data_IF_236397728999
#
_entry.id   IF_236397728999
#
_cell.length_a   1.000
_cell.length_b   1.000
_cell.length_c   1.000
_cell.angle_alpha   90.00
_cell.angle_beta   90.00
_cell.angle_gamma   90.00
#
_symmetry.space_group_name_H-M   'P 1'
#
loop_
_entity.id
_entity.type
_entity.pdbx_description
1 polymer ?
#
# COMPACT_ATOMS: atom_id res chain seq x y z
N UNK A 1 -4.31 30.38 -23.19
CA UNK A 1 -2.83 29.39 -23.64
C UNK A 1 -2.92 29.04 -24.46
N UNK A 2 -2.03 28.34 -25.10
CA UNK A 2 -1.94 27.59 -26.34
C UNK A 2 -1.01 26.34 -25.73
N UNK A 3 -1.14 25.21 -26.43
CA UNK A 3 -0.27 24.11 -26.07
C UNK A 3 0.26 23.59 -27.39
N UNK A 4 1.77 23.30 -26.91
CA UNK A 4 2.37 22.04 -28.30
C UNK A 4 2.84 21.05 -27.60
N UNK A 5 2.06 20.14 -28.37
CA UNK A 5 2.57 18.14 -28.45
C UNK A 5 2.43 17.86 -29.28
N UNK A 6 3.87 17.21 -29.02
CA UNK A 6 4.90 16.68 -30.28
C UNK A 6 3.61 15.57 -30.62
N UNK A 7 3.07 14.86 -31.51
CA UNK A 7 2.82 13.47 -31.75
C UNK A 7 3.77 12.31 -32.19
N UNK A 8 4.94 12.46 -32.26
CA UNK A 8 5.69 11.79 -32.35
C UNK A 8 6.14 11.41 -31.10
N UNK A 9 6.94 12.53 -30.67
CA UNK A 9 7.82 11.83 -29.25
C UNK A 9 7.44 12.66 -27.75
N UNK A 10 5.55 13.27 -27.77
CA UNK A 10 4.99 13.17 -27.03
C UNK A 10 5.83 14.54 -26.15
N UNK A 11 6.63 15.51 -26.02
CA UNK A 11 7.03 16.69 -25.73
C UNK A 11 6.12 17.82 -26.02
N UNK A 12 5.83 18.08 -24.53
CA UNK A 12 4.19 18.80 -24.60
C UNK A 12 5.49 20.18 -23.60
N UNK A 13 4.74 21.15 -24.22
CA UNK A 13 5.29 22.57 -23.82
C UNK A 13 4.08 24.00 -24.06
N UNK A 14 3.74 24.56 -22.68
CA UNK A 14 2.86 25.61 -22.95
C UNK A 14 3.52 26.57 -23.81
N UNK A 15 2.61 27.46 -24.73
CA UNK A 15 3.49 28.50 -25.74
C UNK A 15 1.95 29.90 -25.69
N UNK A 16 2.22 30.53 -26.25
CA UNK A 16 1.70 32.04 -26.21
C UNK A 16 0.55 31.44 -26.85
N UNK A 17 -0.88 32.25 -27.02
CA UNK A 17 -1.90 32.57 -28.09
C UNK A 17 -1.52 32.80 -29.37
N UNK A 18 -0.56 33.54 -29.43
CA UNK A 18 -0.50 34.06 -30.87
C UNK A 18 0.15 33.14 -32.04
N UNK A 19 0.69 31.51 -31.33
CA UNK A 19 1.03 30.56 -32.10
C UNK A 19 -0.33 29.70 -32.55
N UNK A 20 -1.81 30.18 -31.92
CA UNK A 20 -2.85 28.77 -32.27
C UNK A 20 -2.96 28.27 -33.85
N UNK A 21 -3.10 27.23 -34.05
CA UNK A 21 -2.66 26.78 -35.24
C UNK A 21 -1.84 26.70 -35.77
N UNK A 22 -1.12 27.20 -35.60
CA UNK A 22 0.50 27.75 -36.38
C UNK A 22 1.44 26.12 -35.93
N UNK A 23 2.08 25.36 -37.02
CA UNK A 23 2.86 24.45 -37.14
C UNK A 23 4.18 24.91 -37.10
N UNK A 24 5.00 24.10 -35.75
CA UNK A 24 6.55 24.22 -35.46
C UNK A 24 7.05 23.05 -35.17
N UNK A 25 8.19 23.44 -36.01
CA UNK A 25 9.07 21.86 -35.61
C UNK A 25 9.22 21.58 -34.15
N UNK A 26 9.66 20.32 -33.67
CA UNK A 26 9.49 19.83 -31.84
C UNK A 26 10.99 20.42 -31.26
N UNK A 27 11.39 20.84 -30.67
CA UNK A 27 12.64 20.90 -30.28
C UNK A 27 13.16 19.67 -29.92
N UNK A 28 12.58 18.35 -29.46
CA UNK A 28 13.23 17.48 -28.97
C UNK A 28 13.31 16.20 -30.27
N UNK A 29 12.16 16.20 -31.31
CA UNK A 29 12.78 15.57 -32.15
C UNK A 29 12.59 16.18 -33.93
N UNK A 30 12.75 17.38 -33.87
CA UNK A 30 12.33 18.64 -34.89
C UNK A 30 11.03 17.51 -35.65
N UNK A 31 10.20 16.75 -35.51
CA UNK A 31 8.81 16.83 -36.20
C UNK A 31 7.98 17.89 -35.84
N UNK A 32 7.32 17.87 -36.89
CA UNK A 32 6.73 19.22 -37.49
C UNK A 32 4.75 18.73 -36.47
N UNK A 33 4.78 19.51 -35.49
CA UNK A 33 3.24 19.60 -35.41
C UNK A 33 2.76 20.63 -34.73
N UNK A 34 1.41 20.55 -34.74
CA UNK A 34 0.43 21.75 -34.64
C UNK A 34 0.32 22.44 -32.68
N UNK A 35 -0.02 23.94 -33.06
CA UNK A 35 -0.11 24.13 -31.56
C UNK A 35 -1.87 24.32 -31.29
N UNK A 36 -2.14 24.12 -30.47
CA UNK A 36 -3.42 24.01 -30.12
C UNK A 36 -3.89 25.24 -28.89
N UNK A 37 -5.00 25.69 -29.26
CA UNK A 37 -5.68 25.68 -28.18
C UNK A 37 -6.01 25.00 -26.86
N UNK A 38 -5.51 25.52 -25.25
CA UNK A 38 -5.78 24.44 -24.80
C UNK A 38 -7.01 23.65 -24.11
N UNK A 39 -7.81 24.66 -23.66
CA UNK A 39 -9.28 24.16 -23.48
C UNK A 39 -9.43 23.35 -24.49
N UNK A 40 -9.90 24.07 -26.19
CA UNK A 40 -10.15 22.85 -27.05
C UNK A 40 -9.74 21.41 -27.19
N UNK A 41 -7.94 21.47 -27.24
CA UNK A 41 -7.47 20.61 -26.77
C UNK A 41 -8.02 19.26 -25.63
N UNK A 42 -7.50 19.91 -24.37
CA UNK A 42 -8.07 19.28 -23.78
C UNK A 42 -9.69 18.66 -23.31
N UNK A 43 -10.45 19.35 -23.88
CA UNK A 43 -11.69 18.83 -24.37
C UNK A 43 -11.61 17.65 -24.87
N UNK A 44 -11.32 18.04 -26.79
CA UNK A 44 -11.06 16.65 -27.21
C UNK A 44 -10.31 15.56 -26.46
N UNK A 45 -9.23 16.05 -25.70
CA UNK A 45 -8.70 14.61 -25.01
C UNK A 45 -10.02 13.77 -24.09
N UNK A 46 -9.94 14.08 -23.59
CA UNK A 46 -11.26 14.13 -22.46
C UNK A 46 -12.52 13.52 -23.12
N UNK A 47 -12.99 13.70 -24.27
CA UNK A 47 -14.09 13.01 -25.04
C UNK A 47 -13.20 11.34 -25.32
N UNK A 48 -12.23 11.98 -25.98
CA UNK A 48 -11.29 10.66 -26.62
C UNK A 48 -11.17 9.47 -25.42
N UNK A 49 -10.70 9.81 -24.04
CA UNK A 49 -10.71 8.91 -23.16
C UNK A 49 -11.76 8.39 -22.26
N UNK A 50 -12.93 9.05 -22.34
CA UNK A 50 -14.34 9.04 -22.35
C UNK A 50 -14.76 7.64 -23.32
N UNK A 51 -14.95 8.26 -24.40
CA UNK A 51 -15.19 6.87 -25.62
C UNK A 51 -13.99 5.88 -25.46
N UNK A 52 -12.77 5.97 -25.29
CA UNK A 52 -12.06 4.75 -25.26
C UNK A 52 -12.47 4.04 -23.47
N UNK A 53 -12.21 4.10 -22.41
CA UNK A 53 -13.07 4.08 -21.42
C UNK A 53 -14.45 3.15 -21.31
N UNK A 54 -15.61 3.53 -22.34
CA UNK A 54 -16.74 3.12 -22.43
C UNK A 54 -16.43 2.06 -22.90
N UNK A 55 -15.55 2.10 -24.36
CA UNK A 55 -15.65 0.63 -25.32
C UNK A 55 -14.89 -0.34 -24.58
N UNK A 56 -13.64 0.09 -23.58
CA UNK A 56 -13.23 -0.81 -22.61
C UNK A 56 -14.30 -1.69 -21.63
N UNK A 57 -14.75 -0.48 -21.35
CA UNK A 57 -16.10 -1.45 -20.22
C UNK A 57 -16.81 -2.14 -21.32
N UNK A 58 -17.43 -1.94 -22.11
CA UNK A 58 -18.45 -2.49 -23.43
C UNK A 58 -17.48 -4.21 -23.42
N UNK A 59 -16.41 -3.91 -23.71
CA UNK A 59 -15.30 -5.18 -24.13
C UNK A 59 -15.30 -6.01 -23.10
N UNK A 60 -15.17 -5.44 -21.50
CA UNK A 60 -14.87 -6.12 -20.45
C UNK A 60 -16.72 -7.09 -19.94
N UNK A 61 -17.90 -6.02 -20.44
CA UNK A 61 -18.42 -6.50 -20.36
C UNK A 61 -19.30 -7.78 -21.41
N UNK A 62 -18.70 -7.52 -22.41
CA UNK A 62 -18.93 -8.74 -23.83
C UNK A 62 -17.99 -10.20 -23.15
N UNK A 63 -17.12 -9.79 -22.96
CA UNK A 63 -16.16 -10.82 -22.20
C UNK A 63 -17.11 -11.77 -20.87
N UNK A 64 -17.30 -10.80 -19.96
CA UNK A 64 -18.00 -11.48 -19.01
C UNK A 64 -19.61 -12.33 -19.29
N UNK A 65 -20.32 -11.69 -20.25
CA UNK A 65 -21.50 -12.23 -21.01
C UNK A 65 -20.98 -13.25 -21.72
N UNK A 66 -19.63 -13.25 -22.59
CA UNK A 66 -19.70 -14.77 -23.28
C UNK A 66 -18.95 -16.23 -22.05
N UNK A 67 -18.64 -15.45 -21.41
CA UNK A 67 -18.67 -16.47 -19.93
C UNK A 67 -19.51 -16.71 -19.17
N UNK A 68 -20.77 -15.70 -19.07
CA UNK A 68 -22.09 -15.94 -18.31
C UNK A 68 -22.65 -16.83 -18.79
N UNK A 69 -22.96 -17.12 -20.35
CA UNK A 69 -23.43 -19.07 -21.23
C UNK A 69 -22.89 -19.88 -21.24
N UNK A 70 -21.65 -19.79 -20.48
CA UNK A 70 -20.89 -21.41 -20.22
C UNK A 70 -20.89 -21.83 -18.87
N UNK A 71 -21.13 -21.00 -17.28
CA UNK A 71 -21.27 -21.23 -16.36
C UNK A 71 -23.10 -21.49 -16.10
N UNK A 72 -23.49 -22.63 -16.55
CA UNK A 72 -24.42 -23.71 -15.84
C UNK A 72 -23.99 -25.28 -15.98
N UNK A 73 -22.38 -25.63 -15.24
CA UNK A 73 -22.60 -26.82 -14.57
C UNK A 73 -21.05 -26.38 -13.80
N UNK A 74 -20.96 -26.42 -12.32
CA UNK A 74 -19.76 -27.40 -11.87
C UNK A 74 -18.86 -26.39 -11.48
N UNK A 75 -18.95 -25.94 -10.21
CA UNK A 75 -17.51 -25.85 -9.39
C UNK A 75 -16.93 -24.10 -9.47
N UNK A 76 -16.34 -23.92 -8.30
CA UNK A 76 -16.02 -22.13 -8.02
C UNK A 76 -14.79 -21.80 -9.11
N UNK A 77 -14.82 -20.97 -9.90
CA UNK A 77 -13.35 -20.82 -10.66
C UNK A 77 -12.17 -20.75 -9.61
N UNK A 78 -10.75 -20.74 -10.06
CA UNK A 78 -9.74 -20.42 -9.38
C UNK A 78 -9.48 -19.02 -9.14
N UNK A 79 -8.38 -18.38 -8.17
CA UNK A 79 -8.37 -17.47 -7.69
C UNK A 79 -8.31 -15.85 -8.60
N UNK A 80 -9.10 -15.32 -8.73
CA UNK A 80 -9.16 -14.02 -9.36
C UNK A 80 -7.62 -13.15 -8.78
N UNK A 81 -7.42 -13.28 -8.22
CA UNK A 81 -5.49 -12.68 -7.54
C UNK A 81 -4.47 -13.20 -8.31
N UNK A 82 -4.51 -14.01 -9.48
CA UNK A 82 -2.94 -14.88 -9.90
C UNK A 82 -2.58 -13.26 -10.57
N UNK A 83 -3.67 -12.76 -11.77
CA UNK A 83 -3.07 -11.95 -12.73
C UNK A 83 -3.14 -9.61 -12.32
N UNK A 84 -3.72 -10.25 -11.32
CA UNK A 84 -3.54 -8.98 -10.71
C UNK A 84 -1.91 -7.94 -9.96
N UNK A 85 -1.92 -6.67 -10.54
CA UNK A 85 -0.52 -6.24 -10.03
C UNK A 85 -1.11 -4.99 -8.36
N UNK A 86 -0.79 -6.06 -7.60
CA UNK A 86 -0.64 -5.55 -6.08
C UNK A 86 -0.52 -4.12 -5.69
N UNK A 87 0.36 -3.71 -6.11
CA UNK A 87 0.76 -2.32 -6.03
C UNK A 87 -0.28 -0.98 -7.02
N UNK A 88 -1.02 -1.69 -7.82
CA UNK A 88 -2.13 -0.96 -8.41
C UNK A 88 -3.11 -1.77 -8.93
N UNK A 89 -4.49 -1.46 -7.69
CA UNK A 89 -5.28 -2.15 -7.47
C UNK A 89 -6.38 -2.17 -6.68
N UNK A 90 -7.40 -2.14 -7.41
CA UNK A 90 -8.75 -1.73 -6.82
C UNK A 90 -9.59 -3.25 -6.59
N UNK A 91 -9.02 -4.57 -7.00
CA UNK A 91 -10.13 -6.29 -6.77
C UNK A 91 -9.91 -6.34 -5.65
N UNK A 92 -9.10 -5.79 -4.70
CA UNK A 92 -8.99 -6.32 -3.23
C UNK A 92 -10.03 -5.22 -2.18
N UNK A 93 -10.44 -4.44 -2.96
CA UNK A 93 -11.54 -3.20 -2.53
C UNK A 93 -12.90 -3.53 -3.06
N UNK A 94 -13.42 -5.07 -3.74
CA UNK A 94 -14.46 -5.09 -3.86
C UNK A 94 -15.56 -5.81 -3.07
N UNK A 95 -16.87 -5.55 -2.74
CA UNK A 95 -17.34 -5.80 -1.44
C UNK A 95 -17.34 -7.72 -1.63
N UNK A 96 -17.37 -8.15 -2.81
CA UNK A 96 -16.90 -9.83 -2.48
C UNK A 96 -15.59 -9.96 -1.73
N UNK A 97 -14.57 -9.40 -1.91
CA UNK A 97 -13.73 -9.65 -0.96
C UNK A 97 -13.63 -9.86 0.40
N UNK A 98 -14.88 -9.20 1.09
CA UNK A 98 -14.85 -8.69 2.54
C UNK A 98 -16.38 -9.79 3.12
N UNK A 99 -16.58 -9.70 1.78
CA UNK A 99 -18.02 -10.63 2.23
C UNK A 99 -17.79 -11.48 3.57
N UNK A 100 -16.77 -12.65 2.87
CA UNK A 100 -16.48 -13.77 3.64
C UNK A 100 -16.17 -13.70 5.16
N UNK A 101 -15.17 -12.33 5.58
CA UNK A 101 -15.02 -12.08 6.53
C UNK A 101 -16.11 -11.64 7.37
N UNK A 102 -17.17 -10.97 6.74
CA UNK A 102 -18.13 -10.15 7.62
C UNK A 102 -19.06 -12.04 8.13
N UNK A 103 -18.83 -12.43 7.18
CA UNK A 103 -20.16 -13.72 8.12
C UNK A 103 -19.15 -14.35 9.01
N UNK A 104 -17.82 -14.78 8.83
CA UNK A 104 -17.26 -15.29 9.87
C UNK A 104 -16.99 -14.57 11.32
N UNK A 105 -17.08 -12.98 11.20
CA UNK A 105 -17.33 -12.37 12.38
C UNK A 105 -18.86 -12.47 13.19
N UNK A 106 -19.72 -12.42 11.66
CA UNK A 106 -21.54 -12.64 12.47
C UNK A 106 -21.42 -13.82 12.42
N UNK A 107 -21.00 -15.06 12.93
CA UNK A 107 -21.06 -16.21 12.90
C UNK A 107 -20.74 -16.47 14.43
N UNK A 108 -20.22 -15.44 15.00
CA UNK A 108 -19.50 -15.49 16.23
C UNK A 108 -20.04 -14.16 17.26
N UNK A 109 -21.12 -13.44 16.47
CA UNK A 109 -22.14 -12.63 16.95
C UNK A 109 -21.29 -11.28 17.32
N UNK A 110 -20.48 -10.70 16.38
CA UNK A 110 -19.52 -9.97 16.69
C UNK A 110 -19.66 -8.51 14.96
N UNK A 111 -20.20 -7.64 15.69
CA UNK A 111 -20.40 -6.68 14.00
C UNK A 111 -18.92 -5.82 13.56
N UNK A 112 -18.78 -6.18 12.23
CA UNK A 112 -17.79 -5.59 12.05
C UNK A 112 -18.12 -3.95 10.62
N UNK A 113 -16.97 -3.13 10.90
CA UNK A 113 -17.43 -2.15 9.86
C UNK A 113 -15.68 -1.81 8.87
N UNK A 114 -15.88 -1.90 8.16
CA UNK A 114 -15.07 -1.61 7.11
C UNK A 114 -14.99 -0.72 6.21
N UNK A 115 -13.93 -0.01 5.98
CA UNK A 115 -13.58 0.89 5.36
C UNK A 115 -13.11 0.28 3.48
N UNK A 116 -13.30 -0.02 2.33
CA UNK A 116 -12.88 -0.86 1.49
C UNK A 116 -11.87 0.48 0.85
N UNK A 117 -11.84 1.41 1.41
CA UNK A 117 -10.62 2.06 0.84
C UNK A 117 -9.47 1.84 1.33
N UNK A 118 -9.54 1.29 2.33
CA UNK A 118 -7.99 0.81 3.17
C UNK A 118 -7.88 -0.38 2.29
N UNK A 119 -8.22 -0.90 1.13
CA UNK A 119 -7.64 -2.17 0.13
C UNK A 119 -7.48 -1.73 -1.16
N UNK A 120 -7.87 -0.07 -1.17
CA UNK A 120 -7.09 0.21 -2.05
C UNK A 120 -5.74 0.29 -2.58
N UNK A 121 -4.95 -0.19 -3.57
CA UNK A 121 -3.82 0.10 -3.46
C UNK A 121 -2.86 0.37 -4.89
N UNK A 122 -3.95 1.90 -5.04
CA UNK A 122 -3.43 2.51 -6.39
C UNK A 122 -2.81 3.60 -6.41
N UNK A 123 -2.26 3.58 -4.68
CA UNK A 123 -1.15 4.96 -4.72
C UNK A 123 -0.09 4.67 -4.17
N UNK A 124 0.87 5.22 -4.03
CA UNK A 124 2.24 4.99 -3.73
C UNK A 124 2.63 4.26 -2.72
N UNK A 125 1.53 4.16 -1.72
CA UNK A 125 1.47 4.30 0.22
C UNK A 125 2.17 3.06 0.16
N UNK A 126 1.83 1.88 -0.37
CA UNK A 126 1.87 0.31 -0.25
C UNK A 126 3.44 0.18 -0.67
N UNK A 127 3.81 1.10 -1.88
CA UNK A 127 5.75 0.42 -2.43
C UNK A 127 6.38 1.18 -1.87
N UNK A 128 5.78 2.29 -0.92
CA UNK A 128 7.27 2.89 0.03
C UNK A 128 6.80 1.83 0.74
N UNK A 129 5.94 1.67 1.82
CA UNK A 129 5.71 0.49 2.77
C UNK A 129 6.66 -0.78 2.72
N UNK A 130 7.14 -1.53 1.47
CA UNK A 130 7.77 -2.55 0.98
C UNK A 130 8.85 -1.81 0.77
N UNK A 131 9.13 -0.76 0.48
CA UNK A 131 10.76 -0.65 0.25
C UNK A 131 11.53 -0.16 1.31
N UNK A 132 10.19 0.17 2.39
CA UNK A 132 11.32 0.77 3.72
C UNK A 132 11.47 -0.85 4.77
N UNK A 133 10.33 -1.60 4.68
CA UNK A 133 9.97 -3.13 5.31
C UNK A 133 11.07 -3.98 4.45
N UNK A 134 11.46 -3.88 3.26
CA UNK A 134 12.58 -5.10 2.82
C UNK A 134 13.86 -4.65 3.12
N UNK A 135 14.17 -2.90 2.97
CA UNK A 135 15.48 -2.65 3.96
C UNK A 135 15.34 -1.74 5.10
N UNK A 136 14.55 -2.13 6.17
CA UNK A 136 14.25 -1.87 7.00
C UNK A 136 15.42 -1.25 8.10
N UNK A 137 16.82 -2.32 7.95
CA UNK A 137 18.13 -2.44 8.97
C UNK A 137 19.11 -1.07 8.43
N UNK A 138 18.81 -0.59 7.04
CA UNK A 138 19.47 0.39 6.65
C UNK A 138 18.40 2.02 6.43
N UNK A 139 17.12 1.64 6.20
CA UNK A 139 16.89 2.58 6.30
C UNK A 139 15.65 3.31 7.47
N UNK A 140 15.79 2.47 8.51
CA UNK A 140 15.21 2.67 10.34
C UNK A 140 15.59 4.02 10.30
N UNK A 141 16.83 4.64 10.62
CA UNK A 141 17.57 5.85 11.02
C UNK A 141 17.19 6.78 9.85
N UNK A 142 16.38 6.69 8.80
CA UNK A 142 15.96 7.54 7.88
C UNK A 142 14.62 7.98 8.29
N UNK A 143 13.85 6.67 8.37
CA UNK A 143 12.24 7.29 9.12
C UNK A 143 11.93 7.70 10.21
N UNK A 144 13.10 7.01 11.27
CA UNK A 144 12.62 7.62 12.71
C UNK A 144 13.46 9.44 12.41
N UNK A 145 14.14 9.67 11.82
CA UNK A 145 14.76 11.28 11.30
C UNK A 145 13.20 11.79 10.98
N UNK A 146 13.04 11.25 9.89
CA UNK A 146 11.22 11.89 9.13
C UNK A 146 10.33 11.76 10.45
N UNK A 147 10.12 10.56 10.69
CA UNK A 147 9.28 10.79 12.37
C UNK A 147 9.08 11.37 13.39
N UNK A 148 10.71 12.32 13.71
CA UNK A 148 11.04 12.71 14.99
C UNK A 148 10.69 14.24 14.26
N UNK A 149 11.00 14.57 12.81
CA UNK A 149 11.19 15.71 12.41
C UNK A 149 9.63 16.46 12.10
N UNK A 150 9.21 15.70 11.74
CA UNK A 150 7.45 15.77 12.18
C UNK A 150 6.81 15.87 13.24
N UNK A 151 7.36 14.96 14.15
CA UNK A 151 6.67 15.42 15.47
C UNK A 151 6.98 16.41 16.02
N UNK A 152 8.26 17.00 15.51
CA UNK A 152 8.91 18.70 16.38
C UNK A 152 7.80 19.49 15.37
N UNK A 153 7.16 19.30 14.53
CA UNK A 153 6.69 20.84 13.35
C UNK A 153 7.61 21.49 12.71
N UNK A 154 8.38 20.85 12.58
CA UNK A 154 9.96 20.67 11.66
C UNK A 154 9.23 20.12 9.92
N UNK A 155 9.97 21.06 9.17
CA UNK A 155 9.24 20.50 7.68
C UNK A 155 10.93 20.00 6.86
N UNK A 156 12.48 20.63 7.50
CA UNK A 156 13.24 20.38 6.79
C UNK A 156 14.57 19.45 7.57
N UNK A 157 14.94 18.14 6.43
CA UNK A 157 15.64 17.07 7.11
C UNK A 157 16.73 16.99 6.61
N UNK A 158 18.25 16.87 7.08
CA UNK A 158 19.10 16.58 6.39
C UNK A 158 19.86 15.55 6.80
N UNK A 159 20.00 15.01 5.85
CA UNK A 159 20.61 13.55 5.66
C UNK A 159 22.49 13.12 5.50
N UNK A 160 23.17 13.04 6.07
CA UNK A 160 24.46 12.84 5.64
C UNK A 160 25.18 11.19 5.29
N UNK A 161 25.22 11.14 4.10
CA UNK A 161 25.44 10.08 3.88
C UNK A 161 27.40 10.08 3.94
N UNK A 162 27.67 10.93 3.84
CA UNK A 162 30.15 10.30 4.37
C UNK A 162 30.27 9.62 5.40
N UNK A 163 29.36 8.48 6.04
CA UNK A 163 30.19 7.63 6.85
C UNK A 163 29.19 6.38 6.43
N UNK A 164 28.58 6.75 5.25
CA UNK A 164 27.71 5.19 4.86
C UNK A 164 28.62 5.16 3.74
N UNK A 165 28.24 3.53 3.84
CA UNK A 165 29.18 3.00 1.66
C UNK A 165 28.50 3.49 0.93
N UNK A 166 29.07 3.17 -0.50
CA UNK A 166 28.35 3.54 -1.66
C UNK A 166 27.22 2.28 -1.85
N UNK A 167 27.17 1.27 -1.51
CA UNK A 167 25.90 0.49 -1.82
C UNK A 167 24.74 0.97 -0.71
N UNK A 168 24.83 1.51 0.28
CA UNK A 168 23.87 2.10 1.15
C UNK A 168 23.63 3.48 0.84
N UNK A 169 24.72 4.52 0.24
CA UNK A 169 24.43 5.78 0.28
C UNK A 169 23.50 6.03 -1.21
N UNK A 170 23.74 4.71 -2.05
CA UNK A 170 22.66 4.82 -3.56
C UNK A 170 21.28 4.31 -3.04
N UNK A 171 21.05 3.02 -2.11
CA UNK A 171 19.79 2.90 -1.47
C UNK A 171 19.14 4.44 -0.63
N UNK A 172 20.03 4.56 -0.20
CA UNK A 172 19.36 5.79 0.47
C UNK A 172 18.97 6.69 -0.21
N UNK A 173 19.46 7.39 -1.35
CA UNK A 173 19.21 8.16 -2.48
C UNK A 173 18.26 7.44 -3.31
N UNK A 174 17.81 6.85 -3.69
CA UNK A 174 17.16 6.04 -4.17
C UNK A 174 15.37 5.93 -3.28
N UNK A 175 15.52 5.81 -2.14
CA UNK A 175 14.57 5.64 -1.36
C UNK A 175 13.94 7.21 -1.12
N UNK A 176 14.94 8.53 -0.99
CA UNK A 176 14.67 9.57 -0.81
C UNK A 176 14.22 10.10 -2.16
N UNK A 177 14.43 9.92 -3.45
CA UNK A 177 13.95 9.67 -4.47
C UNK A 177 12.74 9.72 -4.45
N UNK A 178 12.39 8.43 -4.30
CA UNK A 178 10.85 7.72 -4.17
C UNK A 178 9.77 8.83 -3.52
N UNK A 179 10.44 8.58 -2.31
CA UNK A 179 9.43 9.52 -1.05
C UNK A 179 9.30 11.24 -2.03
N UNK A 180 9.76 11.59 -3.13
CA UNK A 180 9.89 12.44 -3.45
C UNK A 180 8.90 12.16 -4.74
N UNK A 181 9.42 11.43 -5.68
CA UNK A 181 8.50 11.48 -6.87
C UNK A 181 6.71 10.83 -6.90
N UNK A 182 6.61 10.34 -5.35
CA UNK A 182 5.48 9.82 -5.05
C UNK A 182 4.54 10.85 -4.09
N UNK A 183 5.30 11.85 -3.82
CA UNK A 183 4.91 12.76 -3.23
C UNK A 183 4.74 13.29 -1.39
N UNK A 184 5.63 11.50 -1.01
CA UNK A 184 5.61 11.78 0.46
C UNK A 184 6.79 13.04 1.21
N UNK A 185 7.10 13.73 0.42
CA UNK A 185 8.48 14.56 0.91
C UNK A 185 8.16 15.85 -0.35
N UNK A 186 7.92 17.23 0.09
CA UNK A 186 7.46 18.30 -1.20
C UNK A 186 8.47 18.52 -1.73
N UNK A 187 10.19 18.53 -1.18
CA UNK A 187 11.32 18.69 -2.04
C UNK A 187 12.35 17.49 -1.77
N UNK A 188 13.42 17.46 -2.86
CA UNK A 188 14.23 16.69 -2.43
C UNK A 188 15.55 17.05 -3.11
N UNK A 189 16.41 17.37 -2.82
CA UNK A 189 17.87 17.67 -3.10
C UNK A 189 19.07 16.70 -2.73
N UNK A 190 20.09 16.65 -3.93
CA UNK A 190 21.34 15.66 -3.46
C UNK A 190 22.37 16.30 -3.76
N UNK A 191 23.08 16.87 -2.73
CA UNK A 191 24.72 17.64 -3.27
C UNK A 191 25.46 16.66 -3.42
N UNK A 192 25.94 16.15 -4.40
CA UNK A 192 27.07 14.96 -4.53
C UNK A 192 28.30 15.22 -3.48
N UNK A 193 28.74 16.80 -3.64
CA UNK A 193 30.01 17.24 -3.24
C UNK A 193 30.11 17.18 -1.21
N UNK A 194 28.67 17.53 -0.97
CA UNK A 194 28.86 17.37 0.55
C UNK A 194 28.69 16.28 1.21
N UNK A 195 28.19 15.43 0.14
CA UNK A 195 27.52 13.70 0.21
C UNK A 195 26.14 13.98 1.28
N UNK A 196 24.90 14.61 0.83
CA UNK A 196 24.15 14.87 1.83
C UNK A 196 22.57 15.36 0.65
N UNK A 197 21.81 14.16 1.73
CA UNK A 197 20.95 14.33 1.18
C UNK A 197 19.57 15.48 1.79
N UNK A 198 18.68 16.37 1.53
CA UNK A 198 18.18 17.20 1.89
C UNK A 198 16.59 17.43 1.72
N UNK A 199 15.53 17.83 2.56
CA UNK A 199 14.03 16.63 2.22
C UNK A 199 13.41 17.72 2.86
N UNK A 200 12.37 18.62 2.10
CA UNK A 200 11.42 19.49 2.42
C UNK A 200 9.80 18.49 2.61
N UNK A 201 9.67 17.97 4.09
CA UNK A 201 9.17 16.93 4.57
C UNK A 201 7.34 18.08 3.88
N UNK A 202 6.59 16.71 4.15
CA UNK A 202 5.19 16.59 3.54
C UNK A 202 4.18 17.31 5.46
N UNK A 203 3.48 17.82 5.67
CA UNK A 203 2.55 17.95 6.82
C UNK A 203 1.36 17.06 6.93
N UNK A 204 0.86 16.42 5.51
CA UNK A 204 -0.60 15.80 5.05
C UNK A 204 -0.91 15.10 6.46
N UNK A 205 -1.72 14.94 7.18
CA UNK A 205 -1.83 13.79 8.05
C UNK A 205 -1.42 12.13 7.52
N UNK A 206 -1.40 12.16 6.41
CA UNK A 206 -1.98 10.46 6.17
C UNK A 206 0.01 10.35 6.00
N UNK A 207 0.37 11.08 5.62
CA UNK A 207 2.19 11.03 5.48
C UNK A 207 2.99 11.01 6.79
N UNK A 208 2.61 11.57 7.64
CA UNK A 208 2.83 11.78 9.34
C UNK A 208 2.20 10.97 9.77
N UNK A 209 1.19 10.41 9.59
CA UNK A 209 0.91 8.81 10.60
C UNK A 209 1.06 7.50 9.73
N UNK A 210 1.67 7.82 8.15
CA UNK A 210 1.94 6.80 7.45
C UNK A 210 4.21 6.47 8.60
N UNK A 211 4.41 7.43 8.46
CA UNK A 211 5.77 7.54 9.17
C UNK A 211 5.95 7.03 10.62
N UNK A 212 4.90 7.68 11.29
CA UNK A 212 4.73 7.20 12.98
C UNK A 212 4.16 5.38 13.37
N UNK A 213 3.89 4.92 12.08
CA UNK A 213 3.89 3.77 12.07
C UNK A 213 3.28 2.71 11.40
N UNK A 214 1.87 3.42 10.25
CA UNK A 214 1.28 2.70 9.29
C UNK A 214 1.59 2.13 8.42
N UNK A 215 3.06 2.51 8.36
CA UNK A 215 3.78 2.00 7.00
C UNK A 215 4.07 0.48 7.20
N UNK A 216 4.00 -0.34 8.69
CA UNK A 216 4.22 -1.71 8.87
C UNK A 216 2.96 -2.41 8.76
N UNK A 217 2.14 -1.83 9.06
CA UNK A 217 0.75 -2.25 8.86
C UNK A 217 0.55 -2.96 7.20
N UNK A 218 1.10 -1.60 6.27
CA UNK A 218 0.86 -1.78 5.24
C UNK A 218 1.99 -3.17 4.18
N UNK A 219 3.15 -3.22 4.78
CA UNK A 219 3.85 -3.65 4.36
C UNK A 219 3.65 -5.38 4.97
N UNK A 220 3.40 -5.18 6.76
CA UNK A 220 2.83 -6.62 6.11
C UNK A 220 1.89 -7.63 5.54
N UNK A 221 0.90 -6.43 5.44
CA UNK A 221 -0.25 -6.80 4.73
C UNK A 221 0.04 -6.95 3.17
N UNK A 222 1.04 -6.75 2.83
CA UNK A 222 1.32 -6.92 1.20
C UNK A 222 2.51 -7.79 1.12
N UNK A 223 3.51 -8.42 1.66
CA UNK A 223 4.06 -9.22 1.83
C UNK A 223 3.42 -10.42 1.75
N UNK A 224 2.01 -10.57 2.80
CA UNK A 224 1.60 -11.56 3.25
C UNK A 224 0.22 -11.77 2.12
N UNK A 225 -0.09 -10.89 1.33
CA UNK A 225 -1.18 -10.96 0.35
C UNK A 225 -0.12 -11.20 -0.94
N UNK A 226 1.10 -11.25 -1.52
CA UNK A 226 2.16 -11.61 -2.14
C UNK A 226 2.09 -12.89 -1.87
N UNK A 227 2.69 -12.79 -0.84
CA UNK A 227 3.02 -14.70 -0.39
C UNK A 227 1.18 -15.61 -0.56
N UNK A 228 0.72 -15.48 0.13
CA UNK A 228 -0.61 -16.75 -0.06
C UNK A 228 -1.33 -16.08 -1.70
N UNK A 229 -1.13 -15.80 -2.68
CA UNK A 229 -1.57 -15.44 -3.92
C UNK A 229 0.03 -16.58 -4.24
N UNK A 230 0.92 -16.65 -3.94
CA UNK A 230 2.34 -17.37 -5.14
C UNK A 230 1.70 -18.59 -4.73
N UNK A 231 1.50 -18.87 -3.68
CA UNK A 231 0.62 -20.16 -3.17
C UNK A 231 -0.52 -20.70 -3.93
N UNK A 232 -1.09 -20.05 -4.53
CA UNK A 232 -2.64 -19.75 -5.07
C UNK A 232 -3.63 -20.25 -4.40
N UNK A 233 -3.53 -19.56 -3.29
CA UNK A 233 -4.70 -19.66 -1.78
C UNK A 233 -5.96 -18.52 -2.39
N UNK A 234 -6.93 -19.17 -1.80
CA UNK A 234 -8.07 -18.40 -1.51
C UNK A 234 -8.08 -17.43 -0.41
N UNK A 235 -8.21 -16.11 -0.75
CA UNK A 235 -8.04 -15.60 0.11
C UNK A 235 -9.13 -14.50 0.10
N UNK A 236 -9.51 -13.98 1.50
CA UNK A 236 -10.43 -12.78 1.98
C UNK A 236 -9.74 -11.79 2.94
N UNK A 237 -9.31 -10.67 2.67
CA UNK A 237 -8.89 -9.85 3.47
C UNK A 237 -9.53 -8.49 3.66
N UNK A 238 -8.87 -8.11 4.96
CA UNK A 238 -9.51 -6.56 5.04
C UNK A 238 -8.18 -5.65 6.23
N UNK A 239 -8.28 -4.46 5.92
CA UNK A 239 -7.50 -3.66 6.54
C UNK A 239 -7.85 -2.72 7.54
N UNK A 240 -7.27 -2.25 8.93
CA UNK A 240 -7.95 -1.64 9.30
C UNK A 240 -9.80 -1.67 10.51
N UNK A 241 -9.93 -2.51 10.24
CA UNK A 241 -11.63 -3.07 10.63
C UNK A 241 -12.00 -2.99 12.10
N UNK A 242 -12.69 -2.29 11.59
CA UNK A 242 -13.42 -2.16 13.30
C UNK A 242 -14.37 -3.21 13.46
N UNK A 243 -14.13 -3.20 15.10
CA UNK A 243 -14.93 -4.46 15.74
C UNK A 243 -15.87 -3.74 17.14
N UNK A 244 -17.04 -3.97 16.32
CA UNK A 244 -17.81 -3.85 17.43
C UNK A 244 -18.83 -4.58 18.23
N UNK A 245 -18.38 -4.63 20.03
CA UNK A 245 -19.05 -5.90 20.03
C UNK A 245 -20.20 -5.52 20.81
N UNK A 246 -21.41 -6.69 21.68
CA UNK A 246 -22.48 -7.01 22.03
C UNK A 246 -22.83 -5.62 23.44
N UNK A 247 -21.39 -4.90 24.15
CA UNK A 247 -21.29 -4.62 25.20
C UNK A 247 -21.08 -3.27 24.76
N UNK A 248 -20.58 -2.64 23.21
CA UNK A 248 -20.70 -1.51 23.01
C UNK A 248 -19.01 -1.21 22.56
N UNK A 249 -18.25 -2.59 23.15
CA UNK A 249 -16.77 -1.74 23.25
C UNK A 249 -16.33 -1.72 21.70
N UNK A 250 -15.44 -1.20 21.05
CA UNK A 250 -14.61 -1.11 20.44
C UNK A 250 -13.49 -1.06 20.18
N UNK A 251 -12.81 -2.04 19.24
CA UNK A 251 -11.63 -2.03 18.88
C UNK A 251 -11.08 -2.22 17.29
N UNK A 252 -10.30 -1.75 16.47
CA UNK A 252 -9.38 -1.89 15.67
C UNK A 252 -8.68 -3.05 15.63
N UNK A 253 -8.48 -3.74 14.15
CA UNK A 253 -8.08 -4.61 14.20
C UNK A 253 -7.08 -3.94 12.55
N UNK A 254 -5.71 -4.48 13.10
CA UNK A 254 -5.06 -3.93 11.57
C UNK A 254 -5.25 -5.00 10.65
N UNK A 255 -5.10 -5.56 10.46
CA UNK A 255 -4.83 -6.66 9.35
C UNK A 255 -5.60 -8.27 9.36
N UNK A 256 -6.50 -8.42 8.89
CA UNK A 256 -7.32 -9.86 8.67
C UNK A 256 -7.83 -10.49 7.24
N UNK A 257 -7.24 -11.59 7.71
CA UNK A 257 -7.36 -12.18 6.50
C UNK A 257 -8.19 -13.78 6.87
N UNK A 258 -9.18 -13.83 5.94
CA UNK A 258 -9.65 -15.99 6.01
C UNK A 258 -8.93 -16.78 5.02
N UNK A 259 -8.41 -16.98 4.73
CA UNK A 259 -7.58 -18.22 3.90
C UNK A 259 -8.61 -19.19 3.73
N UNK A 260 -9.12 -19.62 2.69
CA UNK A 260 -9.59 -20.80 1.93
C UNK A 260 -11.13 -20.80 2.56
N UNK A 261 -11.65 -19.63 3.29
CA UNK A 261 -12.78 -19.41 3.62
C UNK A 261 -12.77 -19.85 5.47
N UNK A 262 -12.08 -20.70 5.39
CA UNK A 262 -11.88 -21.26 7.46
C UNK A 262 -10.75 -21.17 8.19
N UNK A 263 -9.72 -20.82 7.41
CA UNK A 263 -8.17 -20.34 8.82
C UNK A 263 -8.16 -18.66 8.68
N UNK A 264 -8.98 -18.27 9.54
CA UNK A 264 -8.74 -17.09 10.20
C UNK A 264 -7.31 -16.66 10.59
N UNK A 265 -6.50 -15.11 10.19
CA UNK A 265 -5.40 -15.10 10.26
C UNK A 265 -5.61 -13.60 10.56
N UNK A 266 -5.56 -12.74 12.52
CA UNK A 266 -5.84 -11.46 12.69
C UNK A 266 -3.89 -11.15 12.71
N UNK A 267 -3.77 -9.90 12.60
CA UNK A 267 -1.95 -9.36 12.60
C UNK A 267 -2.41 -8.13 13.02
N UNK A 268 -2.24 -7.57 14.18
CA UNK A 268 -1.76 -6.08 15.04
C UNK A 268 -0.58 -6.17 15.19
N UNK A 269 0.24 -5.00 14.23
CA UNK A 269 1.60 -4.83 13.84
C UNK A 269 2.18 -3.70 14.90
N UNK A 270 3.36 -3.58 15.23
CA UNK A 270 4.00 -2.36 15.89
C UNK A 270 4.64 -2.35 16.00
N UNK A 271 5.09 -0.88 15.68
CA UNK A 271 6.53 -0.26 15.38
C UNK A 271 7.24 0.63 16.88
N UNK A 272 6.38 -0.01 18.01
CA UNK A 272 7.20 0.71 19.08
C UNK A 272 6.74 -0.08 19.99
N UNK A 273 6.95 0.88 21.09
CA UNK A 273 6.85 0.04 22.83
C UNK A 273 5.36 -0.05 22.65
N UNK A 274 5.33 -1.65 23.04
CA UNK A 274 3.98 -2.84 22.96
C UNK A 274 3.49 -3.34 24.22
N UNK A 275 4.47 -3.27 25.16
CA UNK A 275 4.46 -4.17 26.83
C UNK A 275 3.27 -4.28 27.38
N UNK A 276 2.98 -2.64 27.60
CA UNK A 276 1.48 -1.92 28.24
C UNK A 276 -0.10 -2.08 27.32
N UNK A 277 0.34 -2.91 26.30
CA UNK A 277 -0.70 -3.39 25.64
C UNK A 277 -0.58 -4.64 25.60
N UNK A 278 0.18 -5.91 25.84
CA UNK A 278 0.03 -7.04 26.09
C UNK A 278 -1.24 -7.47 26.37
N UNK A 279 -1.52 -7.23 27.67
CA UNK A 279 -3.11 -7.72 28.13
C UNK A 279 -4.49 -6.79 27.16
N UNK A 280 -4.14 -6.21 26.86
CA UNK A 280 -5.19 -5.49 25.13
C UNK A 280 -5.63 -6.58 24.47
N UNK A 281 -4.29 -6.76 24.13
CA UNK A 281 -4.48 -7.96 22.97
C UNK A 281 -5.19 -9.04 23.13
N UNK A 282 -4.05 -9.98 24.47
CA UNK A 282 -4.54 -10.84 24.90
C UNK A 282 -6.52 -11.01 25.19
N UNK A 283 -6.97 -9.97 25.61
CA UNK A 283 -8.44 -10.29 25.80
C UNK A 283 -8.98 -10.09 24.53
N UNK A 284 -8.26 -8.97 23.41
CA UNK A 284 -9.01 -8.80 22.01
C UNK A 284 -9.16 -10.07 21.42
N UNK A 285 -7.99 -10.73 21.51
CA UNK A 285 -8.49 -12.61 20.86
C UNK A 285 -8.58 -13.36 21.41
N UNK A 286 -9.19 -13.32 22.73
CA UNK A 286 -10.31 -14.10 23.51
C UNK A 286 -11.34 -13.58 23.04
N UNK A 287 -11.70 -12.40 23.10
CA UNK A 287 -13.20 -11.37 22.94
C UNK A 287 -13.44 -11.57 21.13
N UNK A 288 -12.57 -11.90 20.19
CA UNK A 288 -12.94 -12.19 18.91
C UNK A 288 -12.64 -14.01 18.97
N UNK A 289 -12.51 -14.42 19.86
CA UNK A 289 -12.66 -16.15 19.76
C UNK A 289 -11.42 -16.51 18.84
N UNK A 290 -10.35 -16.31 18.41
CA UNK A 290 -9.54 -16.89 17.53
C UNK A 290 -8.49 -17.65 18.78
N UNK A 291 -7.91 -18.69 18.32
CA UNK A 291 -7.10 -19.31 18.51
C UNK A 291 -5.68 -19.18 18.94
N UNK A 292 -4.47 -18.88 19.54
CA UNK A 292 -3.85 -18.52 20.24
C UNK A 292 -2.85 -18.67 18.59
N UNK A 293 -2.58 -19.80 17.98
CA UNK A 293 -2.15 -19.34 17.07
C UNK A 293 -1.99 -18.28 15.50
N UNK A 294 -3.70 -18.12 15.74
CA UNK A 294 -4.46 -17.26 14.59
C UNK A 294 -4.31 -15.75 14.57
N UNK A 295 -3.55 -15.75 15.96
CA UNK A 295 -3.31 -14.11 16.79
C UNK A 295 -1.73 -13.74 16.18
N UNK A 296 -1.62 -12.77 15.65
CA UNK A 296 0.26 -12.77 15.41
C UNK A 296 -0.01 -11.26 16.46
N UNK A 297 0.72 -10.94 16.94
CA UNK A 297 1.31 -9.63 17.38
C UNK A 297 2.63 -9.83 17.11
N UNK A 298 2.76 -8.72 15.18
CA UNK A 298 3.93 -8.61 14.69
C UNK A 298 4.54 -7.65 15.04
N UNK A 299 5.97 -7.39 15.87
CA UNK A 299 6.76 -6.25 16.60
C UNK A 299 7.79 -6.14 15.93
N UNK A 300 8.02 -4.79 15.10
CA UNK A 300 8.89 -4.98 14.41
C UNK A 300 10.31 -4.69 15.15
N UNK A 301 11.26 -5.10 14.65
CA UNK A 301 12.84 -4.71 15.47
C UNK A 301 12.90 -6.16 16.32
N UNK A 302 12.01 -6.61 16.80
CA UNK A 302 12.03 -7.90 17.89
C UNK A 302 12.71 -8.94 17.52
N UNK A 303 13.88 -9.84 18.10
CA UNK A 303 14.55 -10.71 17.86
C UNK A 303 14.07 -12.01 18.02
N UNK A 304 14.34 -13.30 17.14
CA UNK A 304 13.71 -14.10 17.22
C UNK A 304 13.22 -15.16 18.84
N UNK A 305 14.83 -15.04 19.40
CA UNK A 305 14.61 -15.01 20.75
C UNK A 305 13.90 -14.56 21.85
N UNK A 306 13.45 -12.78 21.49
CA UNK A 306 12.60 -12.42 22.41
C UNK A 306 10.94 -12.55 21.84
N UNK A 307 10.61 -12.83 20.41
CA UNK A 307 9.79 -13.23 20.06
C UNK A 307 9.07 -14.57 20.38
N UNK A 308 10.02 -15.74 20.87
CA UNK A 308 9.98 -17.12 20.99
C UNK A 308 9.68 -17.00 22.84
N UNK A 309 10.38 -16.54 23.49
CA UNK A 309 10.40 -16.06 25.07
C UNK A 309 8.87 -15.58 25.06
N UNK A 310 8.59 -14.49 24.56
CA UNK A 310 7.29 -13.87 24.88
C UNK A 310 6.24 -14.49 24.52
N UNK A 311 5.81 -15.17 23.49
CA UNK A 311 5.14 -16.29 22.56
C UNK A 311 5.39 -17.66 24.41
N UNK A 312 6.53 -17.84 25.00
CA UNK A 312 6.25 -18.40 25.51
C UNK A 312 5.11 -18.11 26.36
N UNK A 313 5.70 -17.41 27.01
CA UNK A 313 4.92 -16.21 28.38
C UNK A 313 3.72 -15.87 28.44
N UNK A 314 3.19 -15.58 27.45
CA UNK A 314 2.00 -14.79 27.27
C UNK A 314 0.68 -15.50 26.15
N UNK A 315 -0.35 -15.90 26.38
CA UNK A 315 -1.03 -16.57 25.59
C UNK A 315 -1.72 -15.76 24.57
N UNK A 316 -0.46 -15.43 23.63
CA UNK A 316 -0.59 -14.48 22.36
C UNK A 316 0.59 -15.09 21.36
N UNK A 317 0.71 -15.38 20.53
CA UNK A 317 2.06 -15.37 19.41
C UNK A 317 2.30 -14.07 18.81
N UNK A 318 3.91 -14.06 19.37
CA UNK A 318 4.64 -13.44 18.93
C UNK A 318 5.40 -13.49 17.40
N UNK A 319 5.79 -12.50 16.57
CA UNK A 319 6.72 -12.49 15.19
C UNK A 319 6.93 -11.22 14.72
N UNK A 320 8.31 -11.25 13.98
CA UNK A 320 9.02 -10.07 13.68
C UNK A 320 8.27 -9.66 12.19
N UNK A 321 8.55 -9.24 11.45
CA UNK A 321 8.96 -8.58 9.86
C UNK A 321 9.39 -9.47 9.45
N UNK A 322 10.54 -10.46 9.85
CA UNK A 322 11.36 -11.85 9.28
C UNK A 322 10.73 -12.93 9.52
N UNK A 323 9.98 -13.00 10.23
CA UNK A 323 9.38 -14.36 10.27
C UNK A 323 7.92 -14.42 10.63
N UNK A 324 6.64 -13.44 10.36
CA UNK A 324 5.50 -13.75 10.59
C UNK A 324 5.04 -14.56 9.00
N UNK A 325 5.59 -14.58 7.69
CA UNK A 325 5.52 -15.06 6.79
C UNK A 325 5.59 -16.55 7.07
N UNK A 326 6.94 -17.05 7.78
CA UNK A 326 7.30 -18.73 7.73
C UNK A 326 6.65 -18.93 9.28
N UNK A 327 5.93 -17.82 9.87
CA UNK A 327 4.97 -18.59 10.87
C UNK A 327 3.68 -18.71 10.21
N UNK A 328 3.17 -17.72 9.48
CA UNK A 328 1.57 -18.16 8.72
C UNK A 328 1.99 -19.38 7.52
N UNK A 329 3.17 -20.02 7.21
CA UNK A 329 3.49 -20.90 6.24
C UNK A 329 3.01 -22.24 7.10
N UNK A 330 3.48 -22.31 8.31
CA UNK A 330 2.98 -23.62 9.11
C UNK A 330 1.74 -23.56 9.73
N UNK A 331 1.07 -23.12 9.37
CA UNK A 331 -0.47 -22.84 9.33
C UNK A 331 -1.29 -23.17 8.41
N UNK A 332 -0.86 -23.02 7.44
CA UNK A 332 -1.46 -23.43 5.89
C UNK A 332 -1.39 -25.27 5.91
#
# INVERSE_FOLDING_TARGET
MALFRCNKCGHLREVNNDYIGKSVKCPKCSHVAQIYETISFVEKLLEKYFVQRDEIQKLRQADIITEAEVIESESPPPSALNDINLFNTTALAEEKQIAPITDWFKGRKIKIEADLRQLDTTGFFDEVAVSLGNNYALLKDISEKIKRTQKKGYQNLSIPLSKRSQKETREIIEFCQNLYEYSFVAKYFYQKQEKLVRLALQTSPAIVQFFDGRWFEWYVFIKLTEFLRDKNLQISCARNISVLFANEDFHELDIFFLIDGRLPICIECKTGEFRTDIEKYRRLRTRIKLDKANFLLCVLGLSQEQAAGLSSMYDLTFVNEQSFLEYVEKLL
#
